data_IF_640857835360
#
_entry.id   IF_640857835360
#
_cell.length_a   1.000
_cell.length_b   1.000
_cell.length_c   1.000
_cell.angle_alpha   90.00
_cell.angle_beta   90.00
_cell.angle_gamma   90.00
#
_symmetry.space_group_name_H-M   'P 1'
#
loop_
_entity.id
_entity.type
_entity.pdbx_description
1 polymer ?
#
# COMPACT_ATOMS: atom_id res chain seq x y z
N UNK A 1 8.20 -21.65 -22.17
CA UNK A 1 7.29 -21.19 -21.95
C UNK A 1 6.22 -21.86 -22.40
N UNK A 2 6.00 -22.17 -23.47
CA UNK A 2 4.90 -23.28 -24.09
C UNK A 2 5.31 -24.46 -24.06
N UNK A 3 6.05 -25.10 -23.82
CA UNK A 3 6.40 -26.46 -23.85
C UNK A 3 5.65 -27.12 -22.29
N UNK A 4 6.12 -26.10 -21.50
CA UNK A 4 5.22 -26.13 -19.99
C UNK A 4 3.63 -26.32 -20.39
N UNK A 5 3.17 -25.40 -20.90
CA UNK A 5 1.91 -24.97 -21.11
C UNK A 5 1.52 -26.38 -21.97
N UNK A 6 1.79 -26.76 -23.16
CA UNK A 6 1.51 -28.50 -23.72
C UNK A 6 1.65 -29.40 -22.60
N UNK A 7 2.48 -29.54 -21.69
CA UNK A 7 2.57 -30.37 -21.06
C UNK A 7 1.76 -30.47 -20.03
N UNK A 8 1.23 -29.06 -19.46
CA UNK A 8 -0.39 -29.02 -18.57
C UNK A 8 -1.43 -29.83 -19.00
N UNK A 9 -1.23 -29.05 -20.29
CA UNK A 9 -2.25 -29.72 -21.84
C UNK A 9 -3.23 -30.99 -21.34
N UNK A 10 -1.45 -31.92 -22.11
CA UNK A 10 -1.63 -32.95 -22.19
C UNK A 10 -2.42 -33.86 -20.43
N UNK A 11 -1.78 -33.15 -19.50
CA UNK A 11 -2.24 -33.94 -18.08
C UNK A 11 -3.71 -33.88 -18.26
N UNK A 12 -4.04 -32.28 -18.36
CA UNK A 12 -5.58 -32.01 -18.23
C UNK A 12 -6.18 -33.24 -19.10
N UNK A 13 -6.11 -33.36 -20.76
CA UNK A 13 -6.75 -34.35 -21.77
C UNK A 13 -6.75 -35.85 -20.93
N UNK A 14 -5.56 -36.25 -20.66
CA UNK A 14 -5.60 -37.79 -19.91
C UNK A 14 -6.64 -37.20 -18.73
N UNK A 15 -6.38 -36.24 -17.57
CA UNK A 15 -7.32 -36.11 -16.48
C UNK A 15 -9.21 -36.30 -16.95
N UNK A 16 -9.29 -35.48 -17.94
CA UNK A 16 -10.55 -35.60 -18.60
C UNK A 16 -10.87 -37.03 -19.19
N UNK A 17 -9.99 -37.61 -19.78
CA UNK A 17 -9.93 -39.25 -20.16
C UNK A 17 -10.63 -40.17 -19.69
N UNK A 18 -10.17 -39.96 -18.03
CA UNK A 18 -9.98 -40.95 -17.10
C UNK A 18 -11.65 -40.56 -16.44
N UNK A 19 -12.79 -41.68 -16.86
CA UNK A 19 -13.89 -41.75 -16.56
C UNK A 19 -14.03 -42.36 -14.88
N UNK A 20 -13.60 -41.62 -13.98
CA UNK A 20 -13.09 -42.86 -12.26
C UNK A 20 -13.72 -41.45 -11.21
N UNK A 21 -14.43 -42.23 -10.96
CA UNK A 21 -15.43 -41.81 -9.61
C UNK A 21 -14.47 -41.60 -8.47
N UNK A 22 -13.19 -41.68 -8.45
CA UNK A 22 -12.53 -41.64 -7.44
C UNK A 22 -11.76 -40.04 -7.06
N UNK A 23 -11.58 -39.76 -6.38
CA UNK A 23 -10.97 -38.55 -5.49
C UNK A 23 -9.56 -38.50 -6.23
N UNK A 24 -9.32 -37.59 -7.42
CA UNK A 24 -8.06 -36.83 -7.59
C UNK A 24 -7.58 -35.71 -7.15
N UNK A 25 -6.11 -35.92 -6.84
CA UNK A 25 -5.40 -34.80 -6.25
C UNK A 25 -4.61 -34.64 -7.39
N UNK A 26 -4.38 -32.99 -8.13
CA UNK A 26 -3.44 -32.67 -8.63
C UNK A 26 -2.38 -31.78 -8.11
N UNK A 27 -1.03 -32.24 -7.94
CA UNK A 27 -0.24 -31.09 -7.43
C UNK A 27 0.67 -30.54 -8.49
N UNK A 28 0.40 -29.35 -8.66
CA UNK A 28 1.22 -28.56 -9.23
C UNK A 28 2.36 -27.81 -9.08
N UNK A 29 3.63 -27.75 -9.38
CA UNK A 29 4.73 -26.82 -8.64
C UNK A 29 5.29 -25.72 -9.81
N UNK A 30 4.69 -24.25 -9.87
CA UNK A 30 5.39 -23.09 -10.13
C UNK A 30 4.41 -23.35 -11.81
N UNK A 31 3.30 -23.76 -11.77
CA UNK A 31 2.82 -23.66 -13.15
C UNK A 31 2.79 -22.30 -14.19
N UNK A 32 3.05 -21.05 -13.42
CA UNK A 32 3.80 -19.75 -13.88
C UNK A 32 5.02 -19.52 -14.70
N UNK A 33 5.95 -20.93 -14.49
CA UNK A 33 7.69 -20.84 -15.02
C UNK A 33 7.34 -20.59 -16.61
N UNK A 34 8.24 -19.27 -16.82
CA UNK A 34 8.85 -19.06 -17.76
C UNK A 34 7.19 -18.75 -18.87
N UNK A 35 5.83 -18.86 -18.28
CA UNK A 35 4.68 -18.18 -18.87
C UNK A 35 4.79 -16.51 -19.02
N UNK A 36 4.02 -15.47 -19.72
CA UNK A 36 4.12 -14.75 -19.58
C UNK A 36 2.51 -14.40 -18.63
N UNK A 37 2.55 -13.20 -18.33
CA UNK A 37 1.93 -12.92 -17.11
C UNK A 37 0.17 -12.89 -17.44
N UNK A 38 0.01 -12.42 -18.63
CA UNK A 38 -1.68 -12.82 -18.76
C UNK A 38 -1.51 -14.26 -19.13
N UNK A 39 -0.73 -15.36 -19.50
CA UNK A 39 -1.04 -16.16 -19.99
C UNK A 39 -1.22 -17.27 -18.28
N UNK A 40 -0.35 -16.92 -17.69
CA UNK A 40 -0.27 -17.66 -15.97
C UNK A 40 -2.11 -17.12 -15.73
N UNK A 41 -2.33 -15.56 -15.66
CA UNK A 41 -3.89 -15.24 -15.72
C UNK A 41 -4.70 -16.05 -16.08
N UNK A 42 -4.58 -16.44 -16.91
CA UNK A 42 -5.48 -17.58 -17.14
C UNK A 42 -5.27 -19.10 -17.86
N UNK A 43 -4.62 -19.04 -17.01
CA UNK A 43 -4.37 -20.49 -16.73
C UNK A 43 -5.01 -20.88 -15.17
N UNK A 44 -4.44 -20.00 -14.19
CA UNK A 44 -4.76 -20.17 -13.20
C UNK A 44 -6.56 -20.28 -13.59
N UNK A 45 -7.27 -19.42 -14.06
CA UNK A 45 -8.86 -18.97 -14.22
C UNK A 45 -9.51 -20.08 -14.54
N UNK A 46 -8.65 -20.70 -15.64
CA UNK A 46 -8.60 -22.28 -16.13
C UNK A 46 -8.79 -23.15 -15.14
N UNK A 47 -7.74 -23.26 -14.17
CA UNK A 47 -7.59 -24.29 -13.27
C UNK A 47 -8.73 -24.08 -12.96
N UNK A 48 -8.92 -23.04 -11.87
CA UNK A 48 -9.60 -22.66 -10.65
C UNK A 48 -11.11 -23.34 -11.90
N UNK A 49 -11.87 -22.97 -12.72
CA UNK A 49 -13.06 -23.25 -13.53
C UNK A 49 -13.22 -25.03 -13.22
N UNK A 50 -12.11 -25.54 -13.47
CA UNK A 50 -11.71 -27.19 -13.37
C UNK A 50 -12.41 -28.47 -12.32
N UNK A 51 -11.76 -27.02 -11.43
CA UNK A 51 -11.90 -27.66 -9.90
C UNK A 51 -13.25 -27.61 -9.82
N UNK A 52 -13.77 -26.39 -10.01
CA UNK A 52 -15.53 -25.88 -9.99
C UNK A 52 -16.35 -26.78 -10.24
N UNK A 53 -16.29 -27.54 -11.59
CA UNK A 53 -16.69 -28.31 -12.30
C UNK A 53 -16.92 -29.72 -12.06
N UNK A 54 -15.67 -30.01 -11.47
CA UNK A 54 -15.46 -31.12 -11.19
C UNK A 54 -15.68 -31.39 -9.63
N UNK A 55 -16.75 -32.15 -8.80
CA UNK A 55 -16.57 -32.34 -7.23
C UNK A 55 -15.65 -33.26 -6.76
N UNK A 56 -15.41 -34.18 -7.83
CA UNK A 56 -13.86 -35.32 -7.10
C UNK A 56 -12.42 -34.81 -7.60
N UNK A 57 -12.21 -33.56 -7.87
CA UNK A 57 -10.51 -32.99 -8.18
C UNK A 57 -10.58 -31.77 -7.26
N UNK A 58 -9.48 -31.99 -6.85
CA UNK A 58 -8.54 -30.82 -6.07
C UNK A 58 -7.27 -30.28 -6.71
N UNK A 59 -6.91 -29.48 -6.68
CA UNK A 59 -5.82 -28.72 -7.19
C UNK A 59 -5.12 -27.99 -6.53
N UNK A 60 -3.92 -28.43 -5.97
CA UNK A 60 -2.80 -27.73 -5.08
C UNK A 60 -1.59 -26.96 -6.24
N UNK A 61 -1.46 -26.15 -5.97
CA UNK A 61 -0.17 -25.73 -6.20
C UNK A 61 1.00 -24.69 -5.85
N UNK A 62 1.86 -24.72 -6.55
CA UNK A 62 3.26 -23.97 -5.56
C UNK A 62 3.57 -22.42 -6.50
N UNK A 63 3.71 -21.58 -5.90
CA UNK A 63 3.84 -20.19 -6.55
C UNK A 63 4.70 -19.32 -5.94
N UNK A 64 5.29 -18.44 -6.68
CA UNK A 64 5.81 -16.88 -6.54
C UNK A 64 5.46 -16.22 -6.87
N UNK A 65 4.53 -16.47 -7.76
CA UNK A 65 3.80 -15.04 -8.82
C UNK A 65 2.63 -14.85 -8.16
N UNK A 66 2.91 -13.18 -7.93
CA UNK A 66 1.79 -12.19 -7.32
C UNK A 66 0.72 -12.02 -8.40
N UNK A 67 0.70 -12.55 -9.84
CA UNK A 67 -0.33 -12.05 -10.45
C UNK A 67 -1.20 -13.92 -10.70
N UNK A 68 -0.28 -15.03 -10.02
CA UNK A 68 -1.29 -15.79 -9.41
C UNK A 68 -1.83 -15.61 -8.48
N UNK A 69 -1.41 -15.41 -7.38
CA UNK A 69 -1.91 -14.76 -5.88
C UNK A 69 -2.77 -13.93 -6.02
N UNK A 70 -2.72 -12.71 -7.31
CA UNK A 70 -3.76 -11.63 -7.41
C UNK A 70 -5.35 -12.36 -8.45
N UNK A 71 -4.67 -13.67 -8.40
CA UNK A 71 -5.77 -14.10 -9.84
C UNK A 71 -6.65 -15.37 -8.75
N UNK A 72 -6.59 -15.73 -7.50
CA UNK A 72 -7.53 -16.68 -6.87
C UNK A 72 -8.13 -15.82 -5.58
N UNK A 73 -9.05 -15.97 -4.90
CA UNK A 73 -9.54 -15.96 -3.98
C UNK A 73 -8.59 -15.92 -2.66
N UNK A 74 -8.97 -14.93 -1.56
CA UNK A 74 -7.92 -15.13 -0.51
C UNK A 74 -7.96 -16.15 0.59
N UNK A 75 -9.35 -16.99 0.45
CA UNK A 75 -10.02 -18.16 1.30
C UNK A 75 -9.00 -19.27 0.71
N UNK A 76 -8.51 -18.92 -0.74
CA UNK A 76 -8.07 -20.42 -1.03
C UNK A 76 -6.23 -20.26 -1.16
N UNK A 77 -5.62 -19.42 -0.34
CA UNK A 77 -4.18 -18.77 -0.20
C UNK A 77 -3.79 -19.66 0.88
N UNK A 78 -2.89 -20.57 0.97
CA UNK A 78 -2.20 -21.25 1.40
C UNK A 78 -0.57 -20.32 2.31
N UNK A 79 -0.15 -19.35 2.80
CA UNK A 79 1.19 -18.94 2.91
C UNK A 79 1.92 -20.00 3.69
N UNK A 80 3.12 -19.87 3.29
CA UNK A 80 4.42 -20.77 3.70
C UNK A 80 5.66 -19.94 3.80
N UNK A 81 6.04 -19.99 4.92
CA UNK A 81 7.29 -19.34 5.27
C UNK A 81 8.25 -20.03 5.69
N UNK A 82 9.69 -19.93 5.83
CA UNK A 82 10.66 -20.95 7.01
C UNK A 82 10.80 -19.74 7.93
N UNK A 83 11.14 -20.75 9.52
CA UNK A 83 11.17 -19.98 10.66
C UNK A 83 12.64 -21.05 10.95
N UNK A 84 13.08 -20.21 12.05
CA UNK A 84 15.00 -20.67 12.53
C UNK A 84 14.67 -22.42 12.95
N UNK A 85 12.96 -23.05 13.24
CA UNK A 85 12.95 -23.86 13.82
C UNK A 85 12.35 -24.89 13.18
N UNK A 86 11.73 -24.33 11.70
CA UNK A 86 11.20 -25.14 10.70
C UNK A 86 10.21 -24.26 9.51
N UNK A 87 9.16 -25.12 9.08
CA UNK A 87 8.28 -24.32 8.59
C UNK A 87 7.04 -23.70 8.92
N UNK A 88 6.30 -22.34 8.99
CA UNK A 88 5.40 -21.95 9.06
C UNK A 88 3.95 -21.58 8.15
N UNK A 89 2.78 -22.30 8.15
CA UNK A 89 1.90 -22.30 7.56
C UNK A 89 1.08 -21.96 7.89
N UNK A 90 0.42 -20.99 7.14
CA UNK A 90 -1.02 -20.17 7.18
C UNK A 90 -2.09 -20.33 6.38
N UNK A 91 -3.21 -20.57 6.57
CA UNK A 91 -4.31 -20.53 5.71
C UNK A 91 -5.14 -19.26 5.86
N UNK A 92 -5.15 -18.68 5.25
CA UNK A 92 -5.89 -17.27 5.19
C UNK A 92 -7.51 -16.96 5.29
N UNK A 93 -7.95 -18.36 4.79
CA UNK A 93 -9.10 -18.75 5.40
C UNK A 93 -9.23 -19.25 6.73
N UNK A 94 -8.07 -19.48 7.67
CA UNK A 94 -8.65 -19.18 9.19
C UNK A 94 -8.61 -17.82 9.84
N UNK A 95 -7.89 -16.91 9.08
CA UNK A 95 -7.63 -15.45 9.95
C UNK A 95 -9.24 -15.21 10.39
N UNK A 96 -10.51 -15.97 10.37
CA UNK A 96 -11.52 -15.01 10.71
C UNK A 96 -11.88 -13.76 9.88
N UNK A 97 -11.36 -13.47 9.12
CA UNK A 97 -11.71 -12.46 8.32
C UNK A 97 -13.37 -11.90 8.14
N UNK A 98 -14.10 -11.26 8.41
CA UNK A 98 -15.52 -10.47 7.83
C UNK A 98 -15.82 -10.81 6.56
N UNK A 99 -16.43 -10.97 6.34
CA UNK A 99 -17.16 -11.06 4.72
C UNK A 99 -16.96 -9.82 3.90
N UNK A 100 -17.39 -8.46 4.72
CA UNK A 100 -16.87 -7.73 4.11
C UNK A 100 -15.61 -6.92 3.93
N UNK A 101 -14.65 -7.52 4.27
CA UNK A 101 -13.01 -7.75 4.29
C UNK A 101 -12.40 -8.48 3.48
N UNK A 102 -13.27 -9.92 2.85
CA UNK A 102 -12.45 -10.97 2.38
C UNK A 102 -13.12 -10.10 0.95
N UNK A 103 -14.41 -9.73 0.89
CA UNK A 103 -14.88 -9.25 -0.65
C UNK A 103 -14.04 -8.25 -0.90
N UNK A 104 -13.74 -6.86 0.10
CA UNK A 104 -12.92 -6.03 -0.44
C UNK A 104 -11.49 -6.80 -0.94
N UNK A 105 -10.74 -7.55 -0.38
CA UNK A 105 -9.27 -7.96 -0.78
C UNK A 105 -9.54 -8.74 -1.93
N UNK A 106 -10.60 -9.15 -2.44
CA UNK A 106 -10.34 -10.34 -3.25
C UNK A 106 -11.16 -9.49 -4.79
N UNK A 107 -11.66 -8.10 -4.12
CA UNK A 107 -11.93 -7.33 -5.41
C UNK A 107 -10.54 -6.30 -5.65
N UNK A 108 -9.94 -6.26 -5.00
CA UNK A 108 -8.81 -5.12 -4.77
C UNK A 108 -7.32 -5.77 -4.82
N UNK A 109 -7.45 -6.53 -4.27
CA UNK A 109 -5.70 -7.89 -4.70
C UNK A 109 -5.41 -7.40 -6.00
N UNK A 110 -5.28 -6.34 -6.37
CA UNK A 110 -4.16 -6.48 -8.04
C UNK A 110 -2.66 -7.13 -7.63
N UNK A 111 -2.39 -7.26 -9.08
CA UNK A 111 -0.72 -7.82 -8.87
C UNK A 111 -0.07 -6.95 -7.89
N UNK A 112 -0.03 -5.52 -7.58
CA UNK A 112 0.61 -4.73 -7.45
C UNK A 112 0.44 -4.96 -5.25
N UNK A 113 -0.76 -4.85 -5.61
CA UNK A 113 -1.05 -5.02 -3.64
C UNK A 113 -0.42 -6.54 -3.50
N UNK A 114 -0.87 -7.97 -4.73
CA UNK A 114 -0.55 -9.30 -4.00
C UNK A 114 0.93 -9.63 -3.83
N UNK A 115 1.85 -8.09 -3.94
CA UNK A 115 3.56 -8.83 -3.74
C UNK A 115 3.47 -8.43 -2.41
N UNK A 116 2.59 -8.24 -1.26
CA UNK A 116 2.23 -7.97 0.04
C UNK A 116 2.39 -9.54 0.74
N UNK A 117 2.31 -10.46 -0.18
CA UNK A 117 2.06 -11.90 0.37
C UNK A 117 3.95 -12.21 0.01
N UNK A 118 4.45 -11.70 -0.35
CA UNK A 118 6.04 -12.23 -1.02
C UNK A 118 6.86 -11.44 0.14
N UNK A 119 6.28 -10.26 0.66
CA UNK A 119 7.59 -9.35 1.67
C UNK A 119 8.46 -10.48 2.47
N UNK A 120 9.22 -9.53 3.08
CA UNK A 120 9.50 -9.64 4.43
C UNK A 120 9.30 -8.41 5.53
N UNK A 121 8.60 -7.14 5.07
CA UNK A 121 8.10 -6.08 5.71
C UNK A 121 6.71 -5.28 4.55
N UNK A 122 5.84 -4.45 4.80
CA UNK A 122 4.88 -4.31 4.27
C UNK A 122 5.08 -2.53 4.88
N UNK A 123 4.97 -1.75 3.88
CA UNK A 123 5.06 -0.32 4.03
C UNK A 123 3.42 0.39 3.35
N UNK A 124 2.08 0.39 4.21
CA UNK A 124 0.86 0.42 3.60
C UNK A 124 0.28 2.24 3.24
N UNK A 125 0.43 2.68 2.46
CA UNK A 125 0.32 4.08 2.16
C UNK A 125 -1.01 4.21 1.14
N UNK A 126 -1.81 5.41 1.41
CA UNK A 126 -2.87 6.14 0.93
C UNK A 126 -2.54 6.43 -0.73
N UNK A 127 -1.59 7.22 -0.95
CA UNK A 127 -1.15 7.67 -2.67
C UNK A 127 -0.64 7.59 -3.32
N UNK A 128 -0.06 7.57 -4.52
CA UNK A 128 1.05 7.50 -5.32
C UNK A 128 2.26 8.15 -4.68
N UNK A 129 1.82 9.71 -4.09
CA UNK A 129 2.86 10.25 -3.91
C UNK A 129 3.82 9.70 -3.03
N UNK A 130 3.57 9.36 -1.61
CA UNK A 130 4.15 8.26 -0.56
C UNK A 130 4.55 7.07 -0.81
N UNK A 131 3.81 6.23 -2.35
CA UNK A 131 4.28 5.20 -2.65
C UNK A 131 5.95 5.78 -3.49
N UNK A 132 6.07 6.72 -4.21
CA UNK A 132 7.06 6.52 -4.88
C UNK A 132 8.14 7.43 -3.98
N UNK A 133 7.77 8.59 -2.78
CA UNK A 133 8.31 9.36 -2.04
C UNK A 133 9.52 8.31 -0.84
N UNK A 134 8.75 7.61 0.27
CA UNK A 134 9.54 6.56 0.83
C UNK A 134 10.32 5.72 0.56
N UNK A 135 10.32 5.20 -0.50
CA UNK A 135 11.95 4.21 -0.98
C UNK A 135 12.91 5.39 -0.72
N UNK A 136 12.62 6.28 -1.34
CA UNK A 136 13.57 7.68 -2.00
C UNK A 136 14.42 8.09 -0.42
N UNK A 137 13.61 8.23 0.80
CA UNK A 137 13.45 8.82 2.11
C UNK A 137 14.22 8.19 2.83
N UNK A 138 13.42 6.46 2.73
CA UNK A 138 14.61 5.27 3.56
C UNK A 138 15.73 5.16 2.89
N UNK A 139 16.28 5.04 1.82
CA UNK A 139 17.42 4.86 1.29
C UNK A 139 18.38 5.96 1.90
N UNK A 140 18.14 7.50 1.93
CA UNK A 140 18.61 8.44 2.33
C UNK A 140 18.72 8.17 4.12
N UNK A 141 17.55 7.91 4.95
CA UNK A 141 17.73 7.41 6.56
C UNK A 141 18.73 6.18 6.86
N UNK A 142 18.78 5.49 5.71
CA UNK A 142 19.58 4.17 5.69
C UNK A 142 20.99 4.07 5.59
N UNK A 143 21.40 4.95 4.57
CA UNK A 143 22.47 5.34 4.55
C UNK A 143 23.23 6.03 5.54
N UNK A 144 22.51 7.46 5.62
CA UNK A 144 22.92 7.66 7.40
C UNK A 144 23.26 7.35 8.91
N UNK A 145 21.93 6.37 8.81
CA UNK A 145 22.01 5.38 9.82
C UNK A 145 23.50 4.60 9.63
N UNK A 146 23.60 4.29 8.41
CA UNK A 146 24.70 3.06 8.18
C UNK A 146 26.17 3.49 8.17
N UNK A 147 26.00 4.91 8.25
CA UNK A 147 27.67 5.76 8.57
C UNK A 147 28.08 6.15 9.92
N UNK A 148 26.94 5.62 10.59
CA UNK A 148 27.33 5.93 12.41
C UNK A 148 27.50 4.58 12.62
N UNK A 149 27.65 3.31 12.31
CA UNK A 149 27.40 2.00 12.96
C UNK A 149 28.19 1.30 12.37
N UNK A 150 28.91 0.02 12.99
CA UNK A 150 29.79 -0.45 12.44
C UNK A 150 29.08 -2.05 12.19
N UNK A 151 27.66 -2.13 12.50
CA UNK A 151 26.92 -3.35 11.87
C UNK A 151 26.12 -2.27 10.70
N UNK A 152 26.10 -2.88 9.70
CA UNK A 152 25.42 -2.74 8.58
C UNK A 152 23.89 -3.26 8.15
N UNK A 153 22.87 -2.41 7.88
CA UNK A 153 21.70 -3.00 7.49
C UNK A 153 21.36 -2.68 5.99
N UNK A 154 20.68 -2.98 5.57
CA UNK A 154 19.72 -2.72 3.94
C UNK A 154 19.80 -1.35 3.86
N UNK A 155 20.67 -1.30 2.58
CA UNK A 155 20.41 0.45 2.55
C UNK A 155 19.49 0.67 2.00
N UNK A 156 18.26 -0.08 1.37
CA UNK A 156 16.85 0.47 0.86
C UNK A 156 16.02 -0.73 1.48
N UNK A 157 14.65 -0.38 0.85
CA UNK A 157 13.59 -1.19 1.27
C UNK A 157 13.67 -2.68 0.60
N UNK A 158 14.01 -2.46 -0.51
CA UNK A 158 13.99 -3.49 -1.36
C UNK A 158 15.22 -4.60 -1.12
N UNK A 159 16.06 -3.73 -0.88
CA UNK A 159 17.57 -4.52 0.13
C UNK A 159 16.76 -5.63 0.89
N UNK A 160 16.02 -5.00 2.01
CA UNK A 160 15.52 -5.59 3.38
C UNK A 160 14.19 -6.60 3.08
N UNK A 161 13.90 -6.48 1.71
CA UNK A 161 12.37 -7.30 1.49
C UNK A 161 11.33 -6.61 1.54
N UNK A 162 11.18 -5.41 1.96
CA UNK A 162 10.22 -4.47 2.28
C UNK A 162 9.34 -3.73 1.08
N UNK A 163 8.14 -4.18 1.02
CA UNK A 163 7.58 -3.39 -0.01
C UNK A 163 6.35 -2.58 0.38
N UNK A 164 6.63 -1.48 -0.78
CA UNK A 164 5.63 0.10 -0.27
C UNK A 164 4.13 -0.14 -1.35
N UNK A 165 2.81 -0.53 -0.37
CA UNK A 165 1.55 -1.03 -1.08
C UNK A 165 1.23 0.45 -0.95
N UNK A 166 0.59 0.97 -1.96
CA UNK A 166 -0.84 1.83 -2.02
C UNK A 166 -1.95 1.24 -2.47
N UNK A 167 -2.49 1.57 -1.40
CA UNK A 167 -3.94 1.05 -1.05
C UNK A 167 -5.10 1.79 -1.67
N UNK A 168 -5.08 2.93 -2.14
CA UNK A 168 -5.67 3.70 -3.09
C UNK A 168 -6.84 4.56 -1.88
N UNK A 169 -6.12 5.50 -1.02
CA UNK A 169 -6.91 5.50 0.24
C UNK A 169 -7.27 5.35 1.15
N UNK A 170 -8.10 5.51 2.21
CA UNK A 170 -8.13 5.29 3.75
C UNK A 170 -8.53 4.04 4.02
N UNK A 171 -7.96 2.76 3.28
CA UNK A 171 -8.47 1.63 3.16
C UNK A 171 -8.00 0.79 4.30
N UNK A 172 -7.34 0.98 5.04
CA UNK A 172 -6.55 0.36 6.52
C UNK A 172 -6.75 -0.80 7.10
N UNK A 173 -8.40 -0.52 7.17
CA UNK A 173 -9.47 -1.39 7.81
C UNK A 173 -9.44 -2.59 7.24
N UNK A 174 -9.37 -2.71 5.69
CA UNK A 174 -8.85 -3.89 4.74
C UNK A 174 -8.39 -4.64 4.93
N UNK A 175 -6.83 -3.89 4.90
CA UNK A 175 -5.81 -4.68 4.65
C UNK A 175 -4.79 -5.35 6.52
N UNK A 176 -5.10 -3.97 7.51
CA UNK A 176 -4.51 -4.41 8.40
C UNK A 176 -4.70 -6.24 9.05
N UNK A 177 -6.23 -6.28 9.01
CA UNK A 177 -6.81 -7.71 9.38
C UNK A 177 -5.24 -8.99 9.05
N UNK A 178 -4.70 -8.71 8.27
CA UNK A 178 -4.06 -9.91 7.22
C UNK A 178 -2.39 -9.88 8.42
N UNK A 179 -2.43 -8.85 8.93
CA UNK A 179 -1.26 -8.41 9.76
C UNK A 179 -1.10 -8.30 11.15
N UNK A 180 -2.42 -7.93 11.75
CA UNK A 180 -2.68 -7.47 13.15
C UNK A 180 -3.88 -8.82 13.61
N UNK A 181 -3.69 -9.16 14.93
CA UNK A 181 -4.44 -10.03 15.65
C UNK A 181 -4.65 -9.48 16.98
N UNK A 182 -5.72 -9.24 17.71
CA UNK A 182 -5.57 -9.22 19.66
C UNK A 182 -5.26 -10.06 20.04
N UNK A 183 -5.65 -11.16 19.96
CA UNK A 183 -5.92 -12.76 20.33
C UNK A 183 -4.89 -13.18 20.24
N UNK A 184 -4.27 -13.81 18.72
CA UNK A 184 -3.28 -15.35 18.69
C UNK A 184 -2.47 -14.60 17.43
N UNK A 185 -1.11 -14.82 17.82
CA UNK A 185 -0.03 -14.40 16.85
C UNK A 185 0.10 -15.58 15.14
N UNK A 186 -1.15 -16.49 15.59
CA UNK A 186 -0.86 -17.57 14.92
C UNK A 186 -1.59 -17.14 13.38
N UNK A 187 -2.72 -16.33 13.40
CA UNK A 187 -4.11 -16.44 12.73
C UNK A 187 -3.77 -15.58 11.74
N UNK A 188 -2.45 -14.71 11.64
CA UNK A 188 -2.42 -13.69 10.70
C UNK A 188 -0.65 -14.02 9.69
N UNK A 189 -0.66 -12.96 8.86
CA UNK A 189 0.49 -12.87 8.33
C UNK A 189 1.85 -12.85 9.61
N UNK A 190 2.88 -13.45 9.16
CA UNK A 190 3.89 -13.19 9.89
C UNK A 190 5.12 -12.08 9.89
N UNK A 191 4.37 -11.26 8.77
CA UNK A 191 4.84 -10.09 8.68
C UNK A 191 4.76 -8.92 8.91
N UNK A 192 5.47 -7.79 9.39
CA UNK A 192 5.73 -6.77 9.90
C UNK A 192 5.04 -5.87 8.89
N UNK A 193 4.02 -4.56 9.48
CA UNK A 193 2.64 -3.86 8.60
C UNK A 193 3.35 -2.63 9.17
N UNK A 194 3.56 -1.61 8.75
CA UNK A 194 3.69 -0.06 8.83
C UNK A 194 2.30 -0.11 8.07
N UNK A 195 1.55 1.68 8.52
CA UNK A 195 0.91 2.52 7.87
C UNK A 195 1.33 4.47 7.25
N UNK A 196 1.04 4.97 6.92
CA UNK A 196 1.66 6.25 7.04
C UNK A 196 -0.26 6.45 6.41
N UNK A 197 -0.96 7.64 7.01
CA UNK A 197 -2.07 8.28 6.63
C UNK A 197 -1.83 9.70 6.87
N UNK A 198 -2.39 10.24 6.48
CA UNK A 198 -2.91 11.48 6.64
C UNK A 198 -4.04 12.11 8.04
N UNK A 199 -3.69 13.28 8.49
CA UNK A 199 -4.71 13.59 8.97
C UNK A 199 -5.34 14.32 8.86
N UNK A 200 -6.13 14.72 8.37
CA UNK A 200 -6.65 15.46 7.25
C UNK A 200 -7.79 16.63 8.30
N UNK A 201 -7.53 17.86 8.66
CA UNK A 201 -8.16 18.30 9.72
C UNK A 201 -9.10 18.74 9.50
N UNK A 202 -10.23 18.61 10.69
CA UNK A 202 -11.89 18.94 10.34
C UNK A 202 -11.55 20.28 9.58
N UNK A 203 -12.26 20.52 8.43
CA UNK A 203 -12.77 21.69 8.21
C UNK A 203 -14.11 22.55 8.44
N UNK A 204 -13.61 23.83 8.85
CA UNK A 204 -14.55 24.78 9.36
C UNK A 204 -16.03 24.51 8.10
N UNK A 205 -17.28 24.49 8.47
CA UNK A 205 -18.02 24.40 7.68
C UNK A 205 -19.53 25.55 7.93
N UNK A 206 -19.29 26.56 6.85
CA UNK A 206 -20.84 27.37 6.89
C UNK A 206 -21.58 26.94 6.48
N UNK A 207 -23.12 26.83 6.75
CA UNK A 207 -24.31 25.97 6.60
C UNK A 207 -25.43 26.96 6.14
N UNK A 208 -26.33 26.98 5.39
CA UNK A 208 -27.17 28.19 4.71
C UNK A 208 -28.55 27.73 6.12
N UNK A 209 -29.47 28.54 6.03
CA UNK A 209 -30.45 28.41 7.24
C UNK A 209 -31.29 26.59 6.67
N UNK A 210 -30.88 26.42 5.42
CA UNK A 210 -31.39 25.10 5.07
C UNK A 210 -31.03 23.90 5.06
N UNK A 211 -29.54 24.04 5.99
CA UNK A 211 -28.65 23.15 5.87
C UNK A 211 -27.24 23.17 5.01
N UNK A 212 -27.86 23.82 3.49
CA UNK A 212 -26.67 23.47 2.55
C UNK A 212 -25.44 24.16 3.08
N UNK A 213 -24.36 23.48 2.57
CA UNK A 213 -22.98 23.74 2.95
C UNK A 213 -22.47 25.36 1.72
N UNK A 214 -22.75 26.37 2.50
CA UNK A 214 -22.08 27.50 1.49
C UNK A 214 -20.84 27.84 1.85
N UNK A 215 -19.72 27.24 2.78
CA UNK A 215 -18.49 27.24 2.88
C UNK A 215 -18.01 26.39 3.27
N UNK A 216 -16.64 26.20 2.67
CA UNK A 216 -16.15 24.71 3.65
C UNK A 216 -14.85 25.19 3.20
N UNK A 217 -13.90 25.46 5.28
CA UNK A 217 -12.80 25.90 4.87
C UNK A 217 -11.54 24.60 5.31
N UNK A 218 -11.03 24.58 4.64
CA UNK A 218 -9.60 23.65 4.94
C UNK A 218 -8.91 24.43 5.63
N UNK A 219 -8.22 23.38 6.76
CA UNK A 219 -7.41 23.81 7.71
C UNK A 219 -5.86 23.79 7.56
N UNK A 220 -5.13 24.43 7.70
CA UNK A 220 -3.60 24.24 7.58
C UNK A 220 -2.80 24.82 8.74
N UNK A 221 -3.04 23.42 9.78
CA UNK A 221 -2.46 24.10 11.14
C UNK A 221 -0.69 23.85 11.00
N UNK A 222 -0.49 25.19 12.33
CA UNK A 222 0.78 24.94 12.24
C UNK A 222 1.46 23.77 13.50
N UNK A 223 2.67 23.89 13.99
CA UNK A 223 2.92 22.82 15.83
C UNK A 223 2.45 23.85 16.74
N UNK A 224 1.63 22.97 17.45
CA UNK A 224 1.47 23.49 18.89
C UNK A 224 -0.39 23.78 18.89
N UNK A 225 -0.61 23.84 17.62
CA UNK A 225 -1.90 23.97 17.67
C UNK A 225 -2.81 22.76 17.92
N UNK A 226 -3.92 22.38 18.45
CA UNK A 226 -4.54 21.61 18.51
C UNK A 226 -5.56 21.57 17.61
N UNK A 227 -5.61 19.98 17.11
CA UNK A 227 -5.74 19.55 15.44
C UNK A 227 -6.99 18.44 15.87
N UNK A 228 -8.04 18.33 15.40
CA UNK A 228 -8.85 17.66 15.75
C UNK A 228 -8.60 16.60 14.08
N UNK A 229 -8.07 15.42 13.84
CA UNK A 229 -8.26 14.84 12.85
C UNK A 229 -9.57 14.75 12.44
N UNK A 230 -9.52 14.35 10.33
CA UNK A 230 -11.03 14.12 10.05
C UNK A 230 -10.78 12.98 9.49
N UNK A 231 -9.90 12.11 9.17
CA UNK A 231 -9.58 11.25 8.49
C UNK A 231 -9.58 9.80 9.78
N UNK A 232 -10.64 8.93 8.83
CA UNK A 232 -11.26 7.80 9.53
C UNK A 232 -10.00 6.89 9.57
N UNK A 233 -9.15 6.52 8.81
CA UNK A 233 -7.97 5.46 9.55
C UNK A 233 -7.47 6.03 10.97
N UNK A 234 -7.49 7.23 11.41
CA UNK A 234 -7.12 7.86 12.71
C UNK A 234 -7.61 6.89 13.91
N UNK A 235 -9.21 6.35 13.70
CA UNK A 235 -9.59 5.86 14.97
C UNK A 235 -8.83 4.59 15.15
N UNK A 236 -8.31 4.05 13.89
CA UNK A 236 -7.57 2.55 14.08
C UNK A 236 -6.33 2.41 14.77
N UNK A 237 -5.77 3.70 15.11
CA UNK A 237 -4.52 3.85 15.49
C UNK A 237 -4.04 3.03 16.56
N UNK A 238 -4.98 3.29 17.56
CA UNK A 238 -4.99 2.85 18.55
C UNK A 238 -4.96 0.78 18.76
N UNK A 239 -6.24 0.72 18.12
CA UNK A 239 -6.01 -0.93 17.81
C UNK A 239 -4.85 -1.39 16.92
N UNK A 240 -4.74 -0.75 16.28
CA UNK A 240 -3.38 -1.24 15.16
C UNK A 240 -1.96 -1.12 15.66
N UNK A 241 -1.97 0.17 16.69
CA UNK A 241 -0.70 0.01 17.23
C UNK A 241 -0.86 -0.60 18.60
N UNK A 242 -1.46 -1.14 19.48
CA UNK A 242 -1.58 -2.43 20.49
C UNK A 242 -1.00 -3.27 20.14
N UNK A 243 -1.00 -4.09 19.02
CA UNK A 243 -0.34 -5.57 18.09
C UNK A 243 1.10 -5.13 18.05
N UNK A 244 1.65 -6.30 18.48
CA UNK A 244 3.71 -6.28 17.69
C UNK A 244 4.03 -6.29 16.68
N UNK A 245 3.16 -6.41 16.01
CA UNK A 245 3.56 -6.48 14.41
C UNK A 245 3.35 -5.20 13.61
N UNK A 246 2.10 -4.63 13.93
CA UNK A 246 1.78 -3.34 13.00
C UNK A 246 1.48 -2.24 13.68
N UNK A 247 1.74 -1.22 12.77
CA UNK A 247 1.86 0.22 13.16
C UNK A 247 1.25 0.90 12.10
N UNK A 248 0.79 2.14 12.66
CA UNK A 248 -0.38 3.37 11.81
C UNK A 248 0.11 5.08 12.16
N UNK A 249 1.30 5.35 11.27
CA UNK A 249 1.77 6.77 11.44
C UNK A 249 0.98 7.48 11.05
N UNK A 250 0.25 8.46 11.85
CA UNK A 250 -0.75 9.80 11.68
C UNK A 250 0.19 10.83 10.92
N UNK A 251 0.17 11.78 9.82
CA UNK A 251 0.94 12.79 9.49
C UNK A 251 0.33 14.10 10.71
N UNK A 252 1.77 14.76 11.08
CA UNK A 252 1.65 16.08 12.41
C UNK A 252 0.89 16.37 11.67
N UNK A 253 0.44 17.54 10.81
CA UNK A 253 -0.47 18.28 10.90
C UNK A 253 -1.17 18.33 9.34
N UNK A 254 -1.49 17.90 8.89
CA UNK A 254 -2.39 17.45 7.67
C UNK A 254 -2.29 16.58 6.86
N UNK A 255 -1.35 16.92 6.08
CA UNK A 255 -1.01 15.59 4.78
C UNK A 255 0.84 15.27 4.65
N UNK A 256 0.97 14.32 4.19
CA UNK A 256 2.36 14.01 3.82
C UNK A 256 2.93 15.40 2.80
N UNK A 257 2.48 15.81 2.28
CA UNK A 257 2.82 16.94 1.12
C UNK A 257 2.72 18.12 2.35
N UNK A 258 2.02 18.54 2.57
CA UNK A 258 1.86 19.93 3.41
C UNK A 258 3.07 19.61 5.19
N UNK A 259 2.88 18.29 5.69
CA UNK A 259 4.05 18.34 6.57
C UNK A 259 4.92 18.38 5.98
N UNK A 260 5.58 17.76 5.16
CA UNK A 260 7.10 18.10 4.66
C UNK A 260 7.16 19.92 3.85
N UNK A 261 6.44 20.57 3.98
CA UNK A 261 6.58 22.36 3.14
C UNK A 261 6.83 22.80 4.79
N UNK A 262 6.04 22.29 5.70
CA UNK A 262 6.25 22.69 7.39
C UNK A 262 7.46 22.59 7.74
N UNK A 263 8.36 21.14 7.52
CA UNK A 263 9.56 20.88 7.89
C UNK A 263 10.88 21.72 7.46
N UNK A 264 10.35 22.74 6.71
CA UNK A 264 11.31 23.82 6.41
C UNK A 264 11.51 23.38 4.68
N UNK A 265 10.80 22.26 4.34
CA UNK A 265 11.42 22.11 2.58
C UNK A 265 10.30 23.25 1.90
N UNK A 266 9.51 24.59 2.04
CA UNK A 266 9.27 24.82 1.25
C UNK A 266 9.73 25.82 -0.08
N UNK A 267 10.81 26.13 0.12
CA UNK A 267 11.73 26.83 -0.71
C UNK A 267 12.37 25.49 -2.05
N UNK A 268 12.81 24.37 -1.44
CA UNK A 268 12.82 23.46 -2.48
C UNK A 268 11.65 22.94 -2.91
N UNK A 269 10.36 22.73 -2.46
CA UNK A 269 8.93 22.29 -3.23
C UNK A 269 8.74 23.30 -4.19
N UNK A 270 9.05 25.02 -3.48
CA UNK A 270 8.96 25.31 -4.74
C UNK A 270 9.31 26.01 -5.89
N UNK A 271 10.66 25.48 -5.77
CA UNK A 271 11.84 25.59 -6.62
C UNK A 271 10.85 24.35 -7.45
N UNK A 272 10.85 23.19 -7.53
CA UNK A 272 10.64 22.01 -8.43
C UNK A 272 8.50 22.54 -9.01
N UNK A 273 7.79 23.14 -8.15
CA UNK A 273 6.99 23.83 -9.01
C UNK A 273 7.46 25.02 -9.74
N UNK A 274 8.52 25.40 -10.03
CA UNK A 274 8.45 26.41 -10.64
C UNK A 274 9.07 26.38 -11.93
N UNK A 275 10.02 24.77 -11.69
CA UNK A 275 10.79 24.31 -12.82
C UNK A 275 9.59 23.60 -13.66
N UNK A 276 8.99 23.05 -13.12
CA UNK A 276 7.98 22.18 -14.03
C UNK A 276 6.16 22.64 -14.48
N UNK A 277 6.26 23.89 -13.66
CA UNK A 277 4.75 24.04 -13.83
C UNK A 277 4.83 24.90 -15.52
N UNK A 278 3.80 24.73 -16.00
CA UNK A 278 3.40 25.12 -17.48
C UNK A 278 3.57 26.90 -17.26
N UNK A 279 4.18 27.11 -18.09
CA UNK A 279 4.39 28.79 -18.74
C UNK A 279 2.63 29.56 -18.87
N UNK A 280 2.76 29.92 -17.62
CA UNK A 280 1.58 30.48 -17.23
C UNK A 280 1.41 32.08 -17.21
N UNK A 281 2.56 32.30 -18.27
CA UNK A 281 2.60 33.94 -19.09
C UNK A 281 3.03 34.66 -17.86
N UNK A 282 3.20 36.40 -17.95
CA UNK A 282 3.77 37.73 -17.33
C UNK A 282 3.30 37.92 -16.44
N UNK A 283 2.05 37.17 -16.20
CA UNK A 283 1.16 38.26 -15.05
C UNK A 283 1.54 38.20 -13.61
N UNK A 284 1.68 39.18 -12.77
CA UNK A 284 1.95 39.13 -11.83
C UNK A 284 1.90 37.84 -10.05
N UNK A 285 0.44 37.49 -10.55
CA UNK A 285 0.21 36.46 -9.65
C UNK A 285 -0.10 35.17 -10.40
N UNK A 286 1.08 35.06 -11.12
CA UNK A 286 1.37 33.36 -12.04
C UNK A 286 1.96 32.50 -10.84
N UNK A 287 1.37 31.43 -10.91
CA UNK A 287 2.14 30.60 -10.34
C UNK A 287 4.09 30.40 -9.70
N UNK A 288 4.48 29.99 -11.26
CA UNK A 288 5.67 30.48 -11.14
C UNK A 288 6.24 31.61 -10.76
N UNK A 289 5.77 32.98 -10.62
CA UNK A 289 6.07 34.06 -10.08
C UNK A 289 6.34 34.44 -8.33
N UNK A 290 4.95 33.61 -7.91
CA UNK A 290 4.68 32.97 -6.45
C UNK A 290 5.84 32.09 -6.15
N UNK A 291 5.92 31.13 -6.81
CA UNK A 291 6.90 30.19 -6.32
C UNK A 291 8.40 30.24 -6.51
N UNK A 292 8.35 31.65 -7.52
CA UNK A 292 10.12 32.00 -7.51
C UNK A 292 10.12 33.36 -6.02
N UNK A 293 9.47 33.86 -5.57
CA UNK A 293 9.46 34.25 -4.46
C UNK A 293 9.92 33.63 -3.44
N UNK A 294 9.08 32.21 -3.14
CA UNK A 294 8.89 31.18 -1.97
C UNK A 294 10.56 30.30 -2.03
N UNK A 295 11.04 30.66 -3.15
CA UNK A 295 11.90 29.52 -3.43
C UNK A 295 12.97 30.86 -2.99
N UNK A 296 13.23 32.22 -3.16
CA UNK A 296 14.31 32.68 -2.53
C UNK A 296 14.25 32.80 -1.07
N UNK A 297 13.30 32.40 -0.39
CA UNK A 297 13.08 32.55 0.78
C UNK A 297 14.44 31.91 1.75
N UNK A 298 15.10 32.23 2.74
CA UNK A 298 16.50 31.92 3.63
C UNK A 298 15.54 30.82 4.34
N UNK A 299 14.44 32.10 5.04
CA UNK A 299 14.22 31.58 6.29
C UNK A 299 13.23 31.92 6.91
N UNK A 300 12.38 31.66 7.73
CA UNK A 300 10.51 32.39 7.84
C UNK A 300 11.12 33.04 9.52
N UNK A 301 10.14 33.92 9.51
CA UNK A 301 10.69 34.68 10.70
C UNK A 301 9.00 34.53 11.62
N UNK A 302 8.04 34.10 11.14
CA UNK A 302 6.82 33.74 12.02
C UNK A 302 6.27 32.67 11.01
N UNK A 303 5.72 31.65 12.00
CA UNK A 303 5.06 29.98 11.51
C UNK A 303 4.13 30.61 10.39
N UNK A 304 2.97 31.46 10.92
CA UNK A 304 1.91 32.09 10.03
C UNK A 304 2.44 32.52 8.49
N UNK A 305 3.62 33.06 8.23
CA UNK A 305 4.07 32.87 7.05
C UNK A 305 4.14 31.84 5.83
N UNK A 306 5.01 30.84 6.76
CA UNK A 306 5.67 29.24 6.56
C UNK A 306 4.59 28.65 6.15
N UNK A 307 3.32 28.52 6.80
CA UNK A 307 1.91 28.37 6.70
C UNK A 307 1.20 28.95 5.40
N UNK A 308 1.10 30.01 5.20
CA UNK A 308 0.94 30.52 4.28
C UNK A 308 1.41 29.88 2.03
N UNK A 309 2.60 29.85 2.75
CA UNK A 309 3.69 29.50 1.64
C UNK A 309 3.43 27.72 1.47
N UNK A 310 3.14 26.93 2.38
CA UNK A 310 3.30 26.03 2.58
C UNK A 310 2.04 25.18 1.92
N UNK A 311 0.89 26.04 2.21
CA UNK A 311 -0.68 25.90 1.66
C UNK A 311 -0.41 26.01 0.45
N UNK A 312 -0.22 27.26 0.03
CA UNK A 312 0.30 27.65 -1.46
C UNK A 312 0.67 26.66 -2.51
N UNK A 313 1.66 25.97 -1.56
CA UNK A 313 2.12 24.70 -2.34
C UNK A 313 1.77 23.49 -2.37
N UNK A 314 0.88 23.66 -1.17
CA UNK A 314 -0.18 22.19 -1.57
C UNK A 314 -0.93 22.22 -2.21
N UNK A 315 -1.59 23.51 -2.46
CA UNK A 315 -2.75 23.49 -3.35
C UNK A 315 -2.22 23.82 -4.48
N UNK A 316 -1.06 23.19 -5.31
CA UNK A 316 -0.49 23.26 -6.51
C UNK A 316 0.18 21.69 -6.62
N UNK A 317 0.19 21.02 -6.25
CA UNK A 317 1.26 20.32 -6.40
C UNK A 317 0.19 18.65 -6.68
N UNK A 318 -0.77 18.89 -6.45
CA UNK A 318 -2.06 18.16 -7.24
C UNK A 318 -2.30 18.12 -8.28
N UNK A 319 -1.74 19.62 -9.06
CA UNK A 319 -2.38 19.84 -9.96
C UNK A 319 -1.57 19.59 -11.23
#
# INVERSE_FOLDING_TARGET
>A
GYNNLLYIATVFAELEAIDSNLFTILLIEEPEAHLHPQIQAKLIKYLQKLSDEKDNLQIILTTHSAVVASSVSIDTIIYVTGKNTGIDVRKLSDFELSEDIKNYLNRWMDITKSTLLFSKGVILVEGICEAMLIPVFAHKVLEEYNKKRTVKIPNSLEEAGVTVVNINGINFKYFYPLFCDTDWEEDRLPIRCSGITDKDPVADIEKDEKGRIIKKEEKYPIEGENIIGGNKAIELVESINSTKQARLYVASLKTFEYDLAMNGNCSLMAEILYENWPNDGKKENSVKNKCKKIKEKTAYKEDDEMREDAKYIYTHIDC
#
